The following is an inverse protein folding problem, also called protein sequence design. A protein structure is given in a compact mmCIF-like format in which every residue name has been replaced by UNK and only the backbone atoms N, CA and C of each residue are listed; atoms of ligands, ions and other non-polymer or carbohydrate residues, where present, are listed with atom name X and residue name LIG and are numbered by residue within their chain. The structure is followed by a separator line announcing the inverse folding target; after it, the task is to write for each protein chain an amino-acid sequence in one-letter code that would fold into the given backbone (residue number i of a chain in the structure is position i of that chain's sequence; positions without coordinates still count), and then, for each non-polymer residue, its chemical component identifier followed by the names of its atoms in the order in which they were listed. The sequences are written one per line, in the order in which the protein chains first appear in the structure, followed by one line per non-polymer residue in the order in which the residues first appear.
data_IF_497120197529
#
_entry.id   IF_497120197529
#
_cell.length_a   1.000
_cell.length_b   1.000
_cell.length_c   1.000
_cell.angle_alpha   90.00
_cell.angle_beta   90.00
_cell.angle_gamma   90.00
#
_symmetry.space_group_name_H-M   'P 1'
#
loop_
_entity.id
_entity.type
_entity.pdbx_description
1 polymer ?
#
# COMPACT_ATOMS: atom_id res chain seq x y z
N UNK A 1 -13.63 29.67 -2.23
CA UNK A 1 -13.15 28.76 -3.17
C UNK A 1 -12.47 27.32 -2.31
N UNK A 2 -12.63 26.12 -2.36
CA UNK A 2 -12.50 24.58 -1.58
C UNK A 2 -10.68 25.14 -1.66
N UNK A 3 -10.04 24.84 -0.26
CA UNK A 3 -8.80 24.97 -0.21
C UNK A 3 -7.88 24.18 -1.11
N UNK A 4 -8.82 22.81 -0.96
CA UNK A 4 -7.65 21.75 -1.78
C UNK A 4 -8.34 21.84 -2.99
N UNK A 5 -9.00 22.57 -3.86
CA UNK A 5 -9.08 22.87 -5.48
C UNK A 5 -7.63 24.93 -5.67
N UNK A 6 -7.46 25.10 -4.20
CA UNK A 6 -6.61 26.23 -4.25
C UNK A 6 -5.01 25.74 -4.52
N UNK A 7 -4.51 24.38 -3.91
CA UNK A 7 -3.45 23.87 -4.06
C UNK A 7 -3.78 22.52 -5.42
N UNK A 8 -4.26 22.16 -5.76
CA UNK A 8 -4.61 21.66 -7.46
C UNK A 8 -4.60 22.91 -7.83
N UNK A 9 -4.56 23.99 -8.15
CA UNK A 9 -4.37 24.91 -9.12
C UNK A 9 -2.92 25.23 -8.84
N UNK A 10 -2.16 25.12 -8.46
CA UNK A 10 -1.02 25.06 -8.19
C UNK A 10 -0.05 24.08 -8.69
N UNK A 11 -0.52 23.51 -8.77
CA UNK A 11 -0.12 21.91 -9.67
C UNK A 11 0.20 22.41 -11.34
N UNK A 12 0.97 21.70 -12.24
CA UNK A 12 1.42 21.82 -13.03
C UNK A 12 0.53 21.13 -14.14
N UNK A 13 -0.29 21.73 -14.85
CA UNK A 13 -1.47 21.21 -16.18
C UNK A 13 -2.13 19.96 -15.82
N UNK A 14 -1.60 18.88 -15.09
CA UNK A 14 -1.40 17.25 -14.63
C UNK A 14 -2.71 16.55 -14.01
N UNK A 15 -3.73 17.44 -13.47
CA UNK A 15 -4.83 16.57 -13.11
C UNK A 15 -6.05 16.86 -13.65
N UNK A 16 -6.70 15.45 -13.74
CA UNK A 16 -7.91 14.89 -14.28
C UNK A 16 -8.90 14.66 -13.57
N UNK A 17 -9.94 14.94 -13.77
CA UNK A 17 -11.46 14.77 -13.13
C UNK A 17 -11.90 14.09 -14.36
N UNK A 18 -12.69 12.96 -14.19
CA UNK A 18 -14.01 12.55 -15.31
C UNK A 18 -14.99 11.40 -13.81
N UNK A 19 -16.01 12.77 -13.85
CA UNK A 19 -17.12 12.34 -12.67
C UNK A 19 -16.48 12.38 -11.86
N UNK A 20 -16.98 11.41 -11.03
CA UNK A 20 -16.64 10.96 -9.47
C UNK A 20 -15.61 10.70 -9.12
N UNK A 21 -14.17 10.29 -10.34
CA UNK A 21 -13.14 10.35 -9.98
C UNK A 21 -12.45 11.51 -10.02
N UNK A 22 -11.13 11.99 -9.04
CA UNK A 22 -10.35 12.58 -9.06
C UNK A 22 -8.82 12.08 -9.28
N UNK A 23 -7.91 12.56 -10.17
CA UNK A 23 -6.56 11.90 -10.10
C UNK A 23 -5.26 12.80 -10.41
N UNK A 24 -4.79 12.49 -9.80
CA UNK A 24 -3.43 13.78 -9.52
C UNK A 24 -1.96 13.24 -9.55
N UNK A 25 -1.23 13.45 -11.02
CA UNK A 25 0.40 12.70 -10.79
C UNK A 25 1.04 14.09 -11.94
N UNK A 26 2.30 13.14 -11.85
CA UNK A 26 3.04 14.51 -12.92
C UNK A 26 2.98 13.96 -14.21
N UNK A 27 2.30 14.45 -15.47
CA UNK A 27 2.71 14.17 -16.74
C UNK A 27 4.21 14.25 -17.17
N UNK A 28 5.22 13.18 -17.17
CA UNK A 28 5.89 13.95 -18.76
C UNK A 28 5.02 13.52 -20.11
N UNK A 29 5.22 14.48 -20.56
CA UNK A 29 3.96 14.72 -22.01
C UNK A 29 3.58 13.40 -22.84
N UNK A 30 4.96 12.63 -22.68
CA UNK A 30 5.10 11.58 -24.01
C UNK A 30 4.31 10.33 -23.10
N UNK A 31 4.15 9.96 -22.12
CA UNK A 31 3.93 8.76 -21.71
C UNK A 31 2.30 8.32 -21.33
N UNK A 32 1.12 8.90 -21.35
CA UNK A 32 -0.11 8.70 -21.52
C UNK A 32 -0.50 7.36 -22.90
N UNK A 33 -0.56 6.27 -21.90
CA UNK A 33 -0.90 4.93 -22.90
C UNK A 33 -2.45 5.03 -23.09
N UNK A 34 -2.48 4.80 -24.17
CA UNK A 34 -3.68 4.53 -24.82
C UNK A 34 -4.92 3.13 -24.69
N UNK A 35 -4.80 3.71 -23.20
CA UNK A 35 -6.10 2.63 -22.51
C UNK A 35 -6.96 3.49 -21.78
N UNK A 36 -6.72 5.04 -21.22
CA UNK A 36 -8.19 5.23 -20.58
C UNK A 36 -8.33 6.43 -21.48
N UNK A 37 -8.43 6.41 -22.66
CA UNK A 37 -9.00 7.23 -23.46
C UNK A 37 -10.08 6.93 -24.04
N UNK A 38 -11.19 7.08 -22.77
CA UNK A 38 -12.51 7.91 -23.68
C UNK A 38 -12.60 9.23 -23.41
N UNK A 39 -13.31 9.72 -24.78
CA UNK A 39 -12.33 11.80 -25.11
C UNK A 39 -12.85 12.15 -24.09
N UNK A 40 -12.74 12.38 -22.63
CA UNK A 40 -13.34 13.21 -21.86
C UNK A 40 -12.48 14.30 -21.48
N UNK A 41 -13.33 15.65 -21.38
CA UNK A 41 -12.47 17.12 -21.15
C UNK A 41 -11.60 16.75 -19.77
N UNK A 42 -10.35 17.58 -19.83
CA UNK A 42 -10.05 18.33 -18.98
C UNK A 42 -10.75 19.33 -18.37
N UNK A 43 -11.13 18.89 -17.17
CA UNK A 43 -11.99 19.65 -16.31
C UNK A 43 -10.88 20.92 -15.65
N UNK A 44 -11.17 22.04 -16.16
CA UNK A 44 -10.76 23.16 -15.38
C UNK A 44 -11.08 22.86 -14.02
N UNK A 45 -10.19 23.47 -12.98
CA UNK A 45 -10.74 23.45 -11.60
C UNK A 45 -12.39 24.09 -10.84
N UNK A 46 -12.75 24.90 -11.88
CA UNK A 46 -14.41 25.34 -12.06
C UNK A 46 -15.39 24.46 -12.47
N UNK A 47 -14.76 23.26 -12.81
CA UNK A 47 -15.95 21.97 -12.87
C UNK A 47 -15.96 20.71 -11.86
N UNK A 48 -15.23 21.13 -10.59
CA UNK A 48 -15.58 19.95 -9.88
C UNK A 48 -17.04 19.72 -9.19
N UNK A 49 -17.19 18.78 -9.59
CA UNK A 49 -18.31 18.45 -8.32
C UNK A 49 -18.64 17.82 -7.15
N UNK A 50 -19.59 17.79 -6.48
CA UNK A 50 -19.08 17.78 -5.07
C UNK A 50 -19.22 15.71 -4.98
N UNK A 51 -19.03 15.26 -5.59
CA UNK A 51 -19.14 13.80 -5.70
C UNK A 51 -17.89 13.15 -5.66
N UNK A 52 -16.75 13.60 -5.36
CA UNK A 52 -15.63 12.75 -5.26
C UNK A 52 -15.81 11.74 -4.52
N UNK A 53 -15.72 10.08 -5.15
CA UNK A 53 -15.86 9.36 -4.31
C UNK A 53 -14.11 7.69 -4.73
N UNK A 54 -13.46 8.67 -5.63
CA UNK A 54 -12.45 8.03 -6.33
C UNK A 54 -11.32 9.51 -6.03
N UNK A 55 -10.41 9.40 -5.28
CA UNK A 55 -9.38 10.22 -5.04
C UNK A 55 -7.78 9.26 -5.31
N UNK A 56 -6.94 9.67 -6.39
CA UNK A 56 -5.58 9.02 -6.44
C UNK A 56 -4.62 9.92 -6.57
N UNK A 57 -3.39 9.84 -5.81
CA UNK A 57 -2.25 10.87 -6.02
C UNK A 57 -1.33 10.27 -6.18
N UNK A 58 -0.19 10.41 -6.60
CA UNK A 58 0.68 9.70 -7.67
C UNK A 58 1.48 10.85 -7.21
N UNK A 59 2.00 11.31 -6.48
CA UNK A 59 3.14 12.75 -6.25
C UNK A 59 4.36 12.29 -5.52
N UNK A 60 3.90 10.97 -5.04
CA UNK A 60 5.22 10.67 -3.79
C UNK A 60 5.26 11.26 -2.88
N UNK A 61 5.99 11.74 -1.95
CA UNK A 61 6.17 12.38 -1.03
C UNK A 61 5.49 13.83 -1.41
N UNK A 62 5.49 14.49 -1.88
CA UNK A 62 5.33 15.76 -2.37
C UNK A 62 3.70 16.23 -2.82
N UNK A 63 2.77 14.84 -2.62
CA UNK A 63 1.58 15.14 -2.33
C UNK A 63 1.35 15.36 -0.88
N UNK A 64 1.90 16.03 0.08
CA UNK A 64 1.65 16.22 1.23
C UNK A 64 0.56 16.92 1.40
N UNK A 65 1.13 18.60 0.36
CA UNK A 65 0.23 19.79 0.73
C UNK A 65 -1.56 19.51 0.40
N UNK A 66 -1.57 18.85 -0.90
CA UNK A 66 -2.60 18.10 -1.76
C UNK A 66 -3.48 17.56 -0.89
N UNK A 67 -3.03 16.01 0.08
CA UNK A 67 -3.46 14.83 0.63
C UNK A 67 -3.89 15.84 2.22
N UNK A 68 -3.40 17.33 2.49
CA UNK A 68 -4.09 17.80 3.86
C UNK A 68 -5.07 18.48 3.19
N UNK A 69 -5.26 19.47 2.08
CA UNK A 69 -6.24 20.15 1.91
C UNK A 69 -7.50 18.85 1.34
N UNK A 70 -7.06 17.98 0.69
CA UNK A 70 -7.89 16.74 0.66
C UNK A 70 -8.82 15.93 1.68
N UNK A 71 -8.28 15.76 2.93
CA UNK A 71 -8.70 15.57 4.07
C UNK A 71 -9.58 16.21 4.80
N UNK A 72 -9.06 18.08 4.71
CA UNK A 72 -10.00 19.21 5.26
C UNK A 72 -11.10 19.48 4.31
N UNK A 73 -11.72 18.64 3.42
CA UNK A 73 -12.77 19.41 2.30
C UNK A 73 -13.82 18.01 2.35
N UNK A 74 -15.27 18.62 2.15
CA UNK A 74 -16.22 17.93 2.11
C UNK A 74 -16.39 16.82 1.27
N UNK A 75 -15.00 16.05 0.85
CA UNK A 75 -14.99 14.96 -0.50
C UNK A 75 -15.37 13.59 0.70
N UNK A 76 -14.65 13.89 1.88
CA UNK A 76 -13.89 12.77 2.58
C UNK A 76 -15.22 11.87 2.97
N UNK A 77 -15.93 12.06 3.37
CA UNK A 77 -17.64 11.44 3.65
C UNK A 77 -17.99 10.66 2.12
N UNK A 78 -17.50 11.01 1.22
CA UNK A 78 -18.41 10.62 0.32
C UNK A 78 -16.98 9.33 -0.41
N UNK A 79 -15.40 9.54 0.28
CA UNK A 79 -15.08 9.08 -0.28
C UNK A 79 -14.82 7.50 0.04
N UNK A 80 -14.63 6.85 -1.34
CA UNK A 80 -14.78 4.81 -1.26
C UNK A 80 -13.71 4.05 -1.49
N UNK A 81 -12.70 5.12 -2.20
CA UNK A 81 -11.52 4.66 -2.74
C UNK A 81 -10.35 5.66 -3.03
N UNK A 82 -8.93 5.43 -1.86
CA UNK A 82 -7.49 5.87 -1.89
C UNK A 82 -6.67 5.59 -2.54
N UNK A 83 -6.04 6.12 -3.37
CA UNK A 83 -4.68 5.55 -4.02
C UNK A 83 -3.81 6.73 -3.66
N UNK A 84 -2.63 6.29 -2.83
CA UNK A 84 -2.01 7.01 -2.91
C UNK A 84 -0.10 6.49 -3.07
N UNK A 85 0.52 7.29 -3.88
CA UNK A 85 1.84 6.53 -4.54
C UNK A 85 2.36 7.51 -5.33
N UNK A 86 3.30 6.79 -6.53
CA UNK A 86 4.20 7.58 -7.22
C UNK A 86 3.56 7.30 -8.65
N UNK A 87 3.80 7.97 -9.69
CA UNK A 87 4.52 7.62 -11.22
C UNK A 87 5.11 7.96 -12.27
N UNK A 88 6.28 8.96 -11.23
CA UNK A 88 7.32 9.48 -12.20
C UNK A 88 8.42 8.25 -11.47
N UNK A 89 9.64 8.40 -12.63
CA UNK A 89 10.99 8.14 -12.63
C UNK A 89 12.07 8.79 -11.80
N UNK A 90 11.31 8.85 -10.33
CA UNK A 90 12.07 9.13 -9.51
C UNK A 90 13.59 8.14 -9.22
N UNK A 91 14.18 8.21 -10.00
CA UNK A 91 15.98 7.83 -9.64
C UNK A 91 16.47 8.42 -8.67
N UNK A 92 16.69 7.53 -7.91
CA UNK A 92 17.86 8.03 -6.91
C UNK A 92 17.08 8.00 -5.16
N UNK A 93 15.78 8.53 -4.36
CA UNK A 93 15.10 8.33 -3.20
C UNK A 93 14.18 7.49 -2.94
N UNK A 94 14.74 6.76 -1.59
CA UNK A 94 13.49 5.60 -1.14
C UNK A 94 12.15 7.04 -1.03
N UNK A 95 10.80 6.98 -1.17
CA UNK A 95 9.73 7.37 -1.04
C UNK A 95 9.55 7.61 0.24
N UNK A 96 9.43 9.00 1.15
CA UNK A 96 9.40 9.15 2.88
C UNK A 96 7.92 9.39 2.64
N UNK A 97 7.00 8.55 3.30
CA UNK A 97 5.21 8.84 3.31
C UNK A 97 5.13 9.20 4.42
N UNK A 98 5.79 9.01 5.31
CA UNK A 98 5.67 8.91 7.24
C UNK A 98 5.11 9.98 7.78
N UNK A 99 5.37 11.50 6.66
CA UNK A 99 4.53 12.81 6.99
C UNK A 99 3.17 12.60 6.70
N UNK A 100 2.73 11.76 5.25
CA UNK A 100 1.76 11.58 5.17
C UNK A 100 0.75 10.36 5.67
N UNK A 101 1.13 9.38 6.39
CA UNK A 101 0.85 8.45 6.91
C UNK A 101 0.05 9.29 8.41
N UNK A 102 0.68 10.56 9.49
CA UNK A 102 0.64 11.19 10.04
C UNK A 102 -0.68 12.37 9.45
N UNK A 103 -0.87 12.33 8.56
CA UNK A 103 -1.85 13.33 8.48
C UNK A 103 -2.91 12.67 8.23
N UNK A 104 -2.76 11.30 7.38
CA UNK A 104 -4.28 10.75 7.12
C UNK A 104 -4.84 9.65 8.29
N UNK A 105 -3.89 9.26 9.43
CA UNK A 105 -4.00 9.14 10.84
C UNK A 105 -5.24 9.62 11.43
N UNK A 106 -4.86 10.89 11.22
CA UNK A 106 -6.13 11.91 11.85
C UNK A 106 -7.69 12.49 11.32
N UNK A 107 -7.55 11.58 10.76
CA UNK A 107 -9.04 11.72 10.11
C UNK A 107 -9.38 9.91 9.68
N UNK A 108 -10.92 10.14 10.22
CA UNK A 108 -12.06 8.64 9.52
C UNK A 108 -12.32 8.43 8.09
N UNK A 109 -12.17 7.52 7.41
CA UNK A 109 -12.93 7.15 6.12
C UNK A 109 -13.92 5.71 6.18
N UNK A 110 -14.97 6.71 6.38
CA UNK A 110 -15.98 5.85 6.56
C UNK A 110 -16.93 5.04 5.72
N UNK A 111 -16.39 5.26 5.03
CA UNK A 111 -17.32 4.66 3.72
C UNK A 111 -15.70 4.02 2.26
N UNK A 112 -14.32 4.33 2.47
CA UNK A 112 -13.37 3.48 1.80
C UNK A 112 -13.35 2.07 2.21
N UNK A 113 -13.65 1.73 1.00
CA UNK A 113 -13.25 -0.45 0.67
C UNK A 113 -11.74 -0.31 0.37
N UNK A 114 -11.90 0.43 -0.72
CA UNK A 114 -10.63 0.03 -1.33
C UNK A 114 -9.04 1.28 -1.11
N UNK A 115 -7.91 0.77 -0.31
CA UNK A 115 -6.92 1.64 0.06
C UNK A 115 -5.99 1.13 -0.13
N UNK A 116 -4.76 1.81 -1.42
CA UNK A 116 -3.59 1.48 -1.83
C UNK A 116 -2.52 2.86 -1.34
N UNK A 117 -1.18 2.28 -0.73
CA UNK A 117 -0.55 3.25 0.02
C UNK A 117 0.74 2.75 -0.59
N UNK A 118 1.59 3.76 -0.60
CA UNK A 118 3.00 3.38 -1.39
C UNK A 118 3.05 3.02 -3.05
N UNK A 119 1.63 2.40 -3.57
CA UNK A 119 1.24 2.46 -5.13
C UNK A 119 2.17 2.62 -5.89
N UNK A 120 2.42 2.29 -6.92
CA UNK A 120 3.18 2.00 -7.82
C UNK A 120 2.44 2.15 -8.92
N UNK A 121 2.24 3.11 -9.53
CA UNK A 121 1.30 2.86 -10.90
C UNK A 121 2.16 3.18 -12.25
N UNK A 122 2.46 2.11 -12.69
CA UNK A 122 3.39 1.41 -13.87
C UNK A 122 2.70 2.59 -14.90
N UNK A 123 3.06 4.01 -15.23
CA UNK A 123 2.80 4.33 -16.39
C UNK A 123 3.59 4.65 -17.14
N UNK A 124 4.59 4.28 -17.06
CA UNK A 124 6.14 4.06 -17.80
C UNK A 124 6.90 2.80 -17.49
N UNK A 125 7.91 2.64 -18.64
CA UNK A 125 8.60 1.27 -18.35
C UNK A 125 9.98 1.87 -17.09
N UNK A 126 9.41 2.31 -15.81
CA UNK A 126 10.69 2.23 -15.05
C UNK A 126 11.12 1.07 -13.73
N UNK A 127 10.98 1.11 -12.57
CA UNK A 127 10.70 0.49 -12.00
C UNK A 127 10.31 0.68 -9.82
N UNK A 128 9.88 -0.50 -9.73
CA UNK A 128 9.03 0.06 -8.36
C UNK A 128 9.51 0.71 -7.47
N UNK A 129 8.93 1.63 -6.95
CA UNK A 129 9.84 2.30 -5.93
C UNK A 129 8.88 2.95 -4.84
N UNK A 130 8.64 2.18 -3.82
CA UNK A 130 7.75 1.91 -2.84
C UNK A 130 8.02 2.92 -1.41
N UNK A 131 9.33 2.39 -0.89
CA UNK A 131 9.18 3.54 0.02
C UNK A 131 9.07 3.22 1.27
N UNK A 132 9.11 4.63 2.32
CA UNK A 132 8.61 4.12 3.95
C UNK A 132 7.71 5.07 3.93
N UNK A 133 6.59 3.71 4.48
CA UNK A 133 5.23 4.06 4.48
C UNK A 133 4.85 5.00 6.09
N UNK A 134 5.44 4.52 7.08
CA UNK A 134 5.23 4.90 8.65
C UNK A 134 4.83 3.66 9.42
N UNK A 135 4.09 4.68 10.12
CA UNK A 135 3.15 3.96 11.16
C UNK A 135 2.03 4.07 10.67
N UNK A 136 0.49 2.87 10.33
CA UNK A 136 0.08 2.63 9.61
C UNK A 136 -1.80 2.38 10.56
N UNK A 137 -1.52 1.86 11.57
CA UNK A 137 -2.06 1.54 12.36
C UNK A 137 -3.89 2.10 12.64
N UNK A 138 -3.72 3.39 13.02
CA UNK A 138 -4.48 4.50 13.22
C UNK A 138 -5.09 5.05 11.99
N UNK A 139 -4.65 4.85 10.22
CA UNK A 139 -4.86 4.78 9.31
C UNK A 139 -5.94 3.89 8.89
N UNK A 140 -5.53 2.36 9.53
CA UNK A 140 -6.41 1.37 9.18
C UNK A 140 -7.48 1.31 10.02
N UNK A 141 -7.14 1.60 11.45
CA UNK A 141 -8.41 1.39 11.83
C UNK A 141 -9.54 2.17 11.43
N UNK A 142 -9.24 3.67 11.29
CA UNK A 142 -10.21 4.52 10.41
C UNK A 142 -10.45 4.39 9.19
N UNK A 143 -10.47 3.42 8.81
CA UNK A 143 -11.39 2.41 7.29
C UNK A 143 -12.07 1.50 7.64
N UNK A 144 -13.45 1.47 8.27
CA UNK A 144 -14.37 0.40 8.91
C UNK A 144 -14.90 -0.61 8.28
N UNK A 145 -14.91 -0.22 6.50
CA UNK A 145 -15.17 -0.82 4.91
C UNK A 145 -14.28 -1.36 4.53
N UNK A 146 -12.92 -1.34 4.78
CA UNK A 146 -12.08 -1.46 4.31
C UNK A 146 -11.80 -3.24 3.62
N UNK A 147 -12.43 -3.27 2.03
CA UNK A 147 -12.09 -4.88 1.42
C UNK A 147 -10.91 -5.20 0.67
N UNK A 148 -10.11 -4.43 0.27
CA UNK A 148 -9.11 -4.43 -0.44
C UNK A 148 -8.36 -3.45 0.42
N UNK A 149 -7.04 -3.94 0.35
CA UNK A 149 -5.79 -3.22 1.22
C UNK A 149 -4.25 -3.61 0.34
N UNK A 150 -3.59 -2.67 -0.40
CA UNK A 150 -2.20 -2.81 -1.00
C UNK A 150 -1.53 -1.77 0.03
N UNK A 151 -0.41 -2.40 0.23
CA UNK A 151 0.89 -1.74 0.79
C UNK A 151 2.21 -1.88 0.15
N UNK A 152 2.59 -1.00 -0.74
CA UNK A 152 3.77 -0.76 -0.91
C UNK A 152 5.22 -0.25 -0.21
N UNK A 153 5.79 -0.77 0.33
CA UNK A 153 6.59 -0.51 1.32
C UNK A 153 7.00 -0.65 3.06
N UNK A 154 7.59 -0.25 3.08
CA UNK A 154 8.26 -0.53 4.63
C UNK A 154 6.88 0.47 5.78
N UNK A 155 5.91 -0.32 6.01
CA UNK A 155 5.31 0.11 7.01
C UNK A 155 5.44 -0.77 8.66
N UNK A 156 4.52 0.52 9.56
CA UNK A 156 4.78 0.09 11.30
C UNK A 156 3.30 -0.39 11.64
N UNK A 157 2.79 -1.67 12.33
CA UNK A 157 2.01 -1.72 12.93
C UNK A 157 2.20 -1.72 14.83
N UNK A 158 1.85 -0.86 15.14
CA UNK A 158 1.85 -0.75 17.17
C UNK A 158 1.09 -1.94 17.75
N UNK A 159 0.10 -1.99 16.75
CA UNK A 159 -1.10 -2.77 17.90
C UNK A 159 -1.66 -3.94 16.46
N UNK A 160 -2.15 -5.01 17.13
CA UNK A 160 -3.51 -5.87 15.96
C UNK A 160 -4.39 -5.15 15.87
N UNK A 161 -5.29 -5.12 14.13
CA UNK A 161 -6.03 -4.42 13.47
C UNK A 161 -7.03 -5.09 13.77
N UNK A 162 -8.31 -5.06 13.45
CA UNK A 162 -9.34 -5.52 13.30
C UNK A 162 -10.67 -5.09 11.97
N UNK A 163 -10.60 -5.74 11.04
CA UNK A 163 -10.86 -5.30 9.49
C UNK A 163 -11.53 -6.51 8.93
N UNK A 164 -13.14 -6.03 9.35
CA UNK A 164 -14.06 -7.20 9.22
C UNK A 164 -14.88 -7.30 7.87
N UNK A 165 -14.04 -6.34 7.30
CA UNK A 165 -14.91 -6.47 5.53
C UNK A 165 -13.56 -6.93 4.44
N UNK A 166 -12.48 -7.04 5.58
CA UNK A 166 -11.30 -7.27 4.39
C UNK A 166 -11.22 -8.61 4.06
N UNK A 167 -11.12 -8.53 2.45
CA UNK A 167 -11.34 -9.61 1.94
C UNK A 167 -10.00 -10.24 1.17
N UNK A 168 -9.12 -9.30 0.86
CA UNK A 168 -7.96 -9.36 0.00
C UNK A 168 -6.75 -8.15 0.77
N UNK A 169 -5.74 -8.72 0.97
CA UNK A 169 -4.67 -7.95 1.73
C UNK A 169 -3.17 -8.24 0.63
N UNK A 170 -2.40 -7.43 -0.04
CA UNK A 170 -1.04 -7.39 -0.74
C UNK A 170 -0.73 -6.33 0.08
N UNK A 171 0.97 -6.90 -0.21
CA UNK A 171 2.13 -6.40 0.38
C UNK A 171 2.84 -6.60 0.10
N UNK A 172 3.84 -5.64 -0.66
CA UNK A 172 5.04 -5.36 -1.58
C UNK A 172 5.81 -5.07 -1.28
N UNK A 173 7.18 -5.48 -0.31
CA UNK A 173 8.37 -5.08 -0.13
C UNK A 173 9.27 -5.13 -1.20
N UNK A 174 9.72 -6.26 -2.09
CA UNK A 174 10.30 -6.08 -2.78
C UNK A 174 10.72 -4.98 -4.16
N UNK A 175 11.76 -4.34 -4.33
CA UNK A 175 11.79 -3.83 -5.46
C UNK A 175 13.21 -4.23 -5.89
N UNK A 176 13.26 -5.38 -6.51
CA UNK A 176 14.79 -6.06 -6.86
C UNK A 176 15.67 -4.87 -8.28
N UNK A 177 15.32 -3.92 -8.48
CA UNK A 177 16.04 -3.29 -9.51
C UNK A 177 16.50 -1.54 -8.98
N UNK A 178 15.49 -1.06 -8.04
CA UNK A 178 16.28 -0.05 -7.28
C UNK A 178 16.62 0.25 -5.87
N UNK A 179 16.51 -0.94 -4.86
CA UNK A 179 16.28 -1.18 -3.92
C UNK A 179 15.54 0.10 -3.12
N UNK A 180 14.42 0.26 -3.90
CA UNK A 180 14.05 2.00 -3.25
C UNK A 180 12.75 1.46 -2.62
N UNK A 181 12.79 0.07 -1.36
CA UNK A 181 10.96 0.12 -1.04
C UNK A 181 11.79 0.45 0.54
N UNK A 182 12.48 1.35 1.06
CA UNK A 182 12.17 1.61 2.25
C UNK A 182 12.87 0.76 3.46
N UNK A 183 13.27 -0.80 3.06
CA UNK A 183 13.92 -1.47 3.86
C UNK A 183 12.81 -2.86 4.50
N UNK A 184 13.15 -3.59 5.79
CA UNK A 184 12.17 -4.60 6.01
C UNK A 184 11.59 -3.59 7.08
N UNK A 185 10.57 -4.66 7.21
CA UNK A 185 9.27 -4.50 8.45
C UNK A 185 9.93 -5.40 9.31
N UNK A 186 10.05 -4.58 11.02
CA UNK A 186 9.96 -5.57 12.11
C UNK A 186 8.99 -6.85 12.42
N UNK A 187 9.86 -7.84 13.12
CA UNK A 187 9.12 -9.29 13.25
C UNK A 187 7.81 -8.55 14.33
N UNK A 188 7.71 -7.44 15.07
CA UNK A 188 7.02 -6.74 15.88
C UNK A 188 5.60 -6.66 14.88
N UNK A 189 5.67 -5.75 13.95
CA UNK A 189 5.21 -5.40 12.56
C UNK A 189 4.08 -6.36 12.11
N UNK A 190 5.51 -7.74 11.84
CA UNK A 190 4.40 -8.79 11.61
C UNK A 190 4.02 -9.37 12.13
N UNK A 191 4.26 -9.44 13.40
CA UNK A 191 3.43 -10.27 14.80
C UNK A 191 2.10 -9.33 14.84
N UNK A 192 1.77 -8.47 14.80
CA UNK A 192 0.65 -7.41 14.99
C UNK A 192 -0.06 -7.76 13.48
N UNK A 193 0.52 -7.74 12.53
CA UNK A 193 -0.34 -7.97 11.11
C UNK A 193 -1.01 -9.83 11.33
N UNK A 194 0.00 -10.71 11.80
CA UNK A 194 -0.33 -11.54 11.86
C UNK A 194 -1.43 -12.24 12.88
N UNK A 195 -1.22 -11.76 13.81
CA UNK A 195 -2.55 -11.50 15.21
C UNK A 195 -3.86 -10.50 15.26
N UNK A 196 -4.17 -10.03 13.86
CA UNK A 196 -4.68 -9.36 13.59
C UNK A 196 -6.29 -9.95 13.05
N UNK A 197 -7.53 -9.38 13.75
CA UNK A 197 -8.27 -10.22 13.16
C UNK A 197 -8.95 -9.99 11.50
N UNK A 198 -9.07 -10.48 10.51
CA UNK A 198 -9.96 -10.55 9.21
C UNK A 198 -10.89 -11.56 9.24
N UNK A 199 -11.87 -11.22 9.45
CA UNK A 199 -13.20 -12.55 9.53
C UNK A 199 -13.44 -12.76 8.15
N UNK A 200 -13.13 -11.97 6.90
CA UNK A 200 -14.00 -12.13 5.66
C UNK A 200 -12.24 -12.81 4.90
N UNK A 201 -10.98 -12.33 5.15
CA UNK A 201 -10.05 -12.20 4.63
C UNK A 201 -9.78 -13.68 4.09
N UNK A 202 -9.77 -13.44 2.44
CA UNK A 202 -10.00 -14.85 1.33
C UNK A 202 -8.10 -15.14 0.61
N UNK A 203 -8.23 -14.29 0.21
CA UNK A 203 -6.54 -13.63 -0.65
C UNK A 203 -5.82 -12.90 -0.29
N UNK A 204 -4.17 -13.40 0.14
CA UNK A 204 -3.19 -12.68 0.46
C UNK A 204 -2.07 -12.74 -0.26
N UNK A 205 -1.47 -12.16 -0.65
CA UNK A 205 0.07 -11.74 -1.33
C UNK A 205 1.32 -11.33 -0.28
N UNK A 206 1.89 -11.94 0.26
CA UNK A 206 2.67 -11.29 1.33
C UNK A 206 4.47 -11.56 1.01
N UNK A 207 4.50 -10.64 0.06
CA UNK A 207 5.65 -10.14 -0.56
C UNK A 207 6.28 -9.56 0.53
N UNK A 208 7.36 -10.34 1.80
CA UNK A 208 8.35 -9.70 2.72
C UNK A 208 10.17 -9.66 2.67
N UNK A 209 9.99 -10.40 0.88
CA UNK A 209 11.52 -10.24 -0.03
C UNK A 209 12.16 -8.55 -0.08
N UNK A 210 13.22 -8.51 0.31
CA UNK A 210 14.05 -7.50 0.58
C UNK A 210 15.36 -8.37 -0.25
N UNK A 211 15.66 -8.35 -1.33
CA UNK A 211 16.58 -8.69 -2.17
C UNK A 211 17.89 -7.60 -2.23
N UNK A 212 17.54 -6.71 -2.03
CA UNK A 212 18.17 -5.31 -2.39
C UNK A 212 17.83 -4.23 -1.16
N UNK A 213 18.12 -4.51 -0.16
CA UNK A 213 18.02 -3.18 0.94
C UNK A 213 18.86 -2.32 0.87
N UNK A 214 18.58 -0.94 0.53
CA UNK A 214 19.82 0.06 1.34
C UNK A 214 18.97 0.71 1.98
N UNK A 215 19.65 1.41 3.11
CA UNK A 215 19.23 2.60 4.27
C UNK A 215 19.06 3.42 3.50
N UNK A 216 18.63 4.76 4.35
CA UNK A 216 18.25 6.22 4.15
C UNK A 216 19.45 6.63 3.47
N UNK A 217 20.71 6.13 3.57
CA UNK A 217 22.25 7.07 3.16
C UNK A 217 22.26 6.11 1.35
N UNK A 218 21.70 5.42 1.17
CA UNK A 218 21.81 4.52 -0.03
C UNK A 218 22.70 3.85 -0.03
N UNK A 219 23.56 3.41 1.12
CA UNK A 219 24.36 2.44 1.45
C UNK A 219 23.85 1.41 1.31
N UNK A 220 24.44 0.27 0.67
CA UNK A 220 24.25 -0.58 0.68
C UNK A 220 24.10 -1.44 1.98
N UNK A 221 23.20 -1.82 3.28
CA UNK A 221 23.36 -2.18 4.00
C UNK A 221 24.24 -3.27 4.48
N UNK A 222 25.91 -2.95 4.11
CA UNK A 222 26.86 -4.09 4.42
C UNK A 222 27.15 -4.68 5.60
N UNK A 223 26.89 -6.02 5.65
CA UNK A 223 27.04 -6.94 6.92
C UNK A 223 25.17 -7.00 7.45
N UNK A 224 24.52 -6.80 7.23
CA UNK A 224 23.22 -7.50 7.20
C UNK A 224 24.04 -9.07 6.82
N UNK A 225 23.79 -10.28 7.05
CA UNK A 225 23.27 -10.93 6.65
C UNK A 225 22.55 -11.00 5.14
N UNK A 226 23.37 -11.57 3.70
CA UNK A 226 22.84 -11.69 2.47
C UNK A 226 21.44 -12.56 2.80
N UNK A 227 20.58 -12.53 3.67
CA UNK A 227 19.72 -13.43 3.97
C UNK A 227 18.55 -12.52 4.89
N UNK A 228 17.64 -12.61 3.94
CA UNK A 228 16.11 -12.87 4.19
C UNK A 228 16.26 -13.04 5.79
N UNK A 229 15.70 -12.07 6.07
CA UNK A 229 14.69 -11.80 7.52
C UNK A 229 14.27 -13.56 8.28
N UNK A 230 14.93 -13.62 9.24
CA UNK A 230 14.40 -15.36 9.84
C UNK A 230 12.38 -14.57 10.59
N UNK A 231 12.15 -14.49 9.52
CA UNK A 231 10.55 -14.29 9.79
C UNK A 231 9.76 -15.15 10.60
N UNK A 232 9.30 -15.39 11.47
CA UNK A 232 8.38 -16.35 12.39
C UNK A 232 6.94 -16.05 12.26
N UNK A 233 6.32 -16.93 12.16
CA UNK A 233 4.93 -16.86 11.96
C UNK A 233 4.14 -16.88 13.11
N UNK A 234 3.43 -16.52 13.83
CA UNK A 234 2.63 -16.65 15.01
C UNK A 234 1.54 -17.55 15.11
N UNK A 235 1.28 -18.60 16.15
CA UNK A 235 0.44 -19.99 16.43
C UNK A 235 -0.73 -19.44 16.01
N UNK A 236 -1.30 -18.60 16.74
CA UNK A 236 -2.53 -17.61 16.21
C UNK A 236 -2.89 -17.71 14.64
N UNK A 237 -1.82 -17.30 13.82
CA UNK A 237 -1.90 -17.32 12.29
C UNK A 237 -1.98 -18.95 11.77
N UNK A 238 -1.05 -19.51 12.11
CA UNK A 238 -0.52 -21.07 11.72
C UNK A 238 -1.87 -22.33 12.02
N UNK A 239 -2.54 -21.72 13.23
CA UNK A 239 -3.66 -22.40 13.68
C UNK A 239 -5.26 -21.71 13.54
N UNK A 240 -4.98 -20.48 12.46
CA UNK A 240 -5.94 -20.36 11.48
C UNK A 240 -7.04 -19.34 12.77
N UNK A 241 -6.79 -18.90 13.69
CA UNK A 241 -7.05 -18.22 14.40
C UNK A 241 -7.46 -16.70 14.33
N UNK A 242 -6.50 -16.60 13.45
CA UNK A 242 -6.43 -14.60 12.95
C UNK A 242 -7.68 -14.62 11.39
N UNK A 243 -7.14 -15.41 10.62
CA UNK A 243 -7.38 -15.34 8.76
C UNK A 243 -8.32 -16.86 9.13
N UNK A 244 -9.35 -17.01 9.63
CA UNK A 244 -10.45 -18.17 9.72
C UNK A 244 -10.86 -18.81 7.97
N UNK A 245 -10.94 -17.52 7.06
CA UNK A 245 -11.36 -17.66 6.06
C UNK A 245 -10.72 -17.76 4.55
N UNK A 246 -9.39 -17.91 5.07
CA UNK A 246 -8.15 -17.55 4.09
C UNK A 246 -8.21 -19.25 3.12
N UNK A 247 -8.66 -18.61 1.48
CA UNK A 247 -8.23 -19.49 1.02
C UNK A 247 -7.54 -19.64 0.23
N UNK A 248 -6.48 -18.90 -0.67
CA UNK A 248 -5.31 -18.27 -0.84
C UNK A 248 -4.02 -17.38 -0.18
N UNK A 249 -2.99 -18.00 -0.02
CA UNK A 249 -1.76 -16.98 0.40
C UNK A 249 -0.41 -17.72 -0.57
N UNK A 250 0.14 -16.36 -0.70
CA UNK A 250 1.74 -16.45 -1.59
C UNK A 250 2.57 -15.79 -0.67
N UNK A 251 3.57 -16.20 -0.57
CA UNK A 251 4.61 -15.88 0.45
C UNK A 251 5.82 -15.42 -0.29
N UNK A 252 6.58 -14.55 -0.41
CA UNK A 252 7.85 -14.31 -0.91
C UNK A 252 8.92 -13.98 0.39
N UNK A 253 10.07 -14.21 0.07
CA UNK A 253 11.15 -13.47 1.39
C UNK A 253 11.46 -14.42 2.50
N UNK A 254 12.40 -13.78 3.30
CA UNK A 254 12.90 -14.70 4.05
C UNK A 254 11.77 -15.49 5.51
N UNK A 255 11.97 -16.55 5.74
CA UNK A 255 11.30 -17.05 7.11
C UNK A 255 12.33 -17.86 7.66
N UNK A 256 12.59 -18.08 9.18
CA UNK A 256 12.99 -18.98 9.60
C UNK A 256 13.05 -20.36 9.21
N UNK A 257 13.92 -20.76 9.40
CA UNK A 257 13.83 -22.38 9.46
C UNK A 257 12.57 -23.29 9.76
N UNK A 258 11.91 -23.75 8.75
CA UNK A 258 10.81 -24.94 9.05
C UNK A 258 9.82 -24.12 9.18
N UNK A 259 9.55 -22.57 9.12
CA UNK A 259 8.28 -21.83 9.51
C UNK A 259 6.80 -22.60 8.57
N UNK A 260 7.80 -21.83 7.39
CA UNK A 260 6.62 -22.12 6.18
C UNK A 260 6.10 -23.96 6.02
N UNK A 261 7.22 -24.79 6.62
CA UNK A 261 6.75 -26.10 6.47
C UNK A 261 6.10 -25.78 7.42
N UNK A 262 5.83 -25.83 9.10
CA UNK A 262 4.59 -25.78 9.86
C UNK A 262 3.30 -24.82 9.42
N UNK A 263 3.33 -23.95 8.85
CA UNK A 263 2.43 -23.65 8.32
C UNK A 263 1.66 -24.55 6.88
N UNK A 264 2.32 -25.04 6.13
CA UNK A 264 1.62 -25.80 5.11
C UNK A 264 1.58 -27.19 5.08
N UNK A 265 1.76 -27.82 6.58
CA UNK A 265 1.45 -28.83 7.67
C UNK A 265 0.20 -28.83 8.33
N UNK A 266 -0.39 -27.49 8.80
CA UNK A 266 -0.92 -27.37 9.08
C UNK A 266 -1.95 -27.80 9.36
N UNK A 267 -3.14 -28.04 11.03
CA UNK A 267 -4.25 -28.62 10.44
C UNK A 267 -5.15 -27.61 9.64
N UNK A 268 -5.53 -26.29 9.72
CA UNK A 268 -6.05 -25.23 9.32
C UNK A 268 -5.70 -25.70 7.91
N UNK A 269 -4.39 -25.07 7.11
CA UNK A 269 -4.48 -25.40 5.88
C UNK A 269 -4.47 -26.85 5.17
N UNK A 270 -4.60 -27.37 5.67
CA UNK A 270 -5.14 -28.82 5.57
C UNK A 270 -6.37 -29.39 4.96
N UNK A 271 -6.92 -28.82 6.29
CA UNK A 271 -8.64 -28.67 6.28
C UNK A 271 -9.67 -28.05 5.50
N UNK A 272 -8.65 -26.75 5.44
CA UNK A 272 -9.60 -25.90 5.02
C UNK A 272 -9.05 -25.95 3.05
N UNK A 273 -8.35 -26.43 2.72
CA UNK A 273 -7.69 -26.67 1.31
C UNK A 273 -7.08 -25.42 0.91
N UNK A 274 -6.59 -24.62 1.63
CA UNK A 274 -5.79 -23.55 1.30
C UNK A 274 -4.59 -23.69 0.19
N UNK A 275 -4.66 -22.98 -0.82
CA UNK A 275 -3.79 -23.23 -2.00
C UNK A 275 -2.66 -21.81 -1.18
N UNK A 276 -1.50 -22.71 -0.71
CA UNK A 276 -0.31 -21.80 -0.31
C UNK A 276 0.57 -21.94 -1.40
N UNK A 277 1.00 -20.88 -1.72
CA UNK A 277 2.62 -20.62 -2.44
C UNK A 277 3.82 -19.84 -2.12
N UNK A 278 4.60 -20.46 -1.86
CA UNK A 278 6.25 -20.04 -1.78
C UNK A 278 6.77 -19.52 -2.70
N UNK A 279 7.10 -18.25 -3.05
CA UNK A 279 7.89 -18.30 -4.32
C UNK A 279 9.39 -17.61 -3.40
N UNK A 280 9.98 -18.62 -3.82
CA UNK A 280 11.35 -18.08 -3.08
C UNK A 280 12.59 -17.39 -4.42
N UNK A 281 12.20 -16.73 -4.52
CA UNK A 281 12.80 -15.39 -5.31
C UNK A 281 14.42 -15.30 -4.15
N UNK A 282 15.36 -15.89 -4.66
CA UNK A 282 16.79 -15.97 -4.05
C UNK A 282 17.00 -15.78 -2.60
N UNK A 283 16.19 -16.45 -1.80
CA UNK A 283 16.80 -17.10 -0.48
C UNK A 283 17.45 -18.37 -0.45
#
# INVERSE_FOLDING_TARGET
MNQFYQELLKLPKNIRQTGEKCIVGIENKDLIYTSLIDKTEISTADNFTNEIKEFSVFLGSDAKTIIQAFIGSDFLNNLEVLHIGVCSENTGHPLDYREIAKILSQVSFPNVHSFSFGEWLLISNSHCLYGKLGDITQILSNMPKLNYLELGGQFELNSPIVLNELTELTIHLDDPMTAGNGGYISQETLNNLLNSKFPQLETVWLDLDLDWAVDDEFKRIDGLPTNCKDYKLTEDFINGKSWANLKQIEFSGGYAQGELDRFFNSEFVQKNQIKAIYDSAYC
#
